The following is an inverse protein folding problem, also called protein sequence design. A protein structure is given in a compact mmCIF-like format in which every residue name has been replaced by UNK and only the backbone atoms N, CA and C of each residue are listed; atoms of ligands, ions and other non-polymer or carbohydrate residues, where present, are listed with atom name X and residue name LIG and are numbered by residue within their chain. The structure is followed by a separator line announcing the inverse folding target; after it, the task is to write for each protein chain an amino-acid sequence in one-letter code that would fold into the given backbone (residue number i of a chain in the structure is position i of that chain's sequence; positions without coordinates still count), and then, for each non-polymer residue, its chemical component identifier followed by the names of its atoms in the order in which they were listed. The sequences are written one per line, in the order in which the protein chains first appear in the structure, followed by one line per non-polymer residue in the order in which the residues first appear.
data_IF_369896664126
#
_entry.id   IF_369896664126
#
_cell.length_a   1.000
_cell.length_b   1.000
_cell.length_c   1.000
_cell.angle_alpha   90.00
_cell.angle_beta   90.00
_cell.angle_gamma   90.00
#
_symmetry.space_group_name_H-M   'P 1'
#
loop_
_entity.id
_entity.type
_entity.pdbx_description
1 polymer ?
2 branched ?
3 water ?
#
# COMPACT_ATOMS: atom_id res chain seq x y z
N UNK A 2 5.46 13.07 -14.53
CA UNK A 2 4.49 12.26 -13.79
C UNK A 2 4.73 12.43 -12.29
N UNK A 3 3.75 12.03 -11.50
CA UNK A 3 3.91 12.16 -10.06
C UNK A 3 4.51 10.89 -9.48
N UNK A 4 5.18 11.08 -8.36
CA UNK A 4 5.72 9.97 -7.58
C UNK A 4 5.33 10.26 -6.12
N UNK A 5 4.25 9.62 -5.72
CA UNK A 5 3.63 9.88 -4.43
C UNK A 5 4.14 8.89 -3.40
N UNK A 6 4.98 9.40 -2.49
CA UNK A 6 5.60 8.49 -1.55
C UNK A 6 4.87 8.42 -0.22
N UNK A 7 4.35 7.25 0.13
CA UNK A 7 3.77 7.08 1.47
C UNK A 7 4.88 6.87 2.51
N UNK A 8 4.60 7.47 3.67
CA UNK A 8 5.46 7.39 4.84
C UNK A 8 4.62 6.97 6.05
N UNK A 9 4.79 5.75 6.49
CA UNK A 9 4.11 5.23 7.69
C UNK A 9 4.94 5.68 8.88
N UNK A 10 4.44 6.65 9.63
CA UNK A 10 5.20 7.28 10.70
C UNK A 10 5.53 6.29 11.81
N UNK A 11 4.80 5.17 11.86
CA UNK A 11 5.10 4.17 12.88
C UNK A 11 6.54 3.71 12.67
N UNK A 12 7.03 3.91 11.45
CA UNK A 12 8.39 3.53 11.12
C UNK A 12 9.41 4.35 11.90
N UNK A 13 9.05 5.54 12.35
CA UNK A 13 9.97 6.34 13.14
C UNK A 13 10.45 5.63 14.39
N UNK A 14 9.55 4.86 15.01
CA UNK A 14 9.84 4.24 16.30
C UNK A 14 10.16 2.76 16.19
N UNK A 15 10.40 2.27 14.98
CA UNK A 15 10.76 0.85 14.86
C UNK A 15 12.14 0.60 15.42
N UNK A 16 12.37 -0.59 15.96
CA UNK A 16 13.69 -0.88 16.53
C UNK A 16 14.61 -1.42 15.44
N UNK A 17 15.90 -1.12 15.56
CA UNK A 17 16.90 -1.60 14.63
C UNK A 17 16.81 -1.11 13.22
N UNK A 18 17.11 -1.98 12.27
CA UNK A 18 17.24 -1.60 10.88
C UNK A 18 15.94 -1.05 10.31
N UNK A 19 14.82 -1.42 10.93
CA UNK A 19 13.54 -1.01 10.37
C UNK A 19 13.25 0.44 10.71
N UNK A 20 14.03 1.00 11.63
CA UNK A 20 13.81 2.39 12.02
C UNK A 20 14.07 3.38 10.92
N UNK A 21 13.10 4.26 10.65
CA UNK A 21 13.28 5.27 9.60
C UNK A 21 13.29 6.67 10.22
N UNK A 22 14.46 7.23 10.49
CA UNK A 22 14.53 8.57 11.07
C UNK A 22 14.52 9.62 9.98
N UNK A 23 14.43 10.90 10.38
CA UNK A 23 14.17 11.90 9.35
C UNK A 23 15.30 12.07 8.35
N UNK A 24 16.56 11.94 8.72
CA UNK A 24 17.62 12.06 7.72
C UNK A 24 17.48 11.00 6.61
N UNK A 25 17.13 9.77 6.99
CA UNK A 25 16.93 8.73 5.99
C UNK A 25 15.66 9.00 5.17
N UNK A 26 14.64 9.57 5.81
CA UNK A 26 13.41 9.95 5.12
C UNK A 26 13.69 10.98 4.04
N UNK A 27 14.52 11.95 4.37
CA UNK A 27 14.80 13.08 3.50
C UNK A 27 15.47 12.68 2.22
N UNK A 28 16.27 11.60 2.29
CA UNK A 28 16.92 11.13 1.07
C UNK A 28 15.93 10.74 -0.01
N UNK A 29 14.78 10.20 0.34
CA UNK A 29 13.76 9.85 -0.65
C UNK A 29 13.25 11.07 -1.41
N UNK A 30 13.40 12.25 -0.81
CA UNK A 30 12.77 13.46 -1.34
C UNK A 30 13.49 13.98 -2.56
N UNK A 31 14.62 13.40 -3.01
CA UNK A 31 14.99 13.94 -4.32
C UNK A 31 14.32 13.12 -5.43
N UNK A 32 13.47 12.16 -5.03
CA UNK A 32 12.75 11.40 -6.07
C UNK A 32 11.24 11.60 -5.96
N UNK A 33 10.74 11.92 -4.77
CA UNK A 33 9.29 11.98 -4.57
C UNK A 33 8.70 13.32 -4.98
N UNK A 34 7.54 13.35 -5.61
CA UNK A 34 6.93 14.66 -5.92
C UNK A 34 6.00 15.07 -4.78
N UNK A 35 5.52 14.03 -4.12
CA UNK A 35 4.58 14.15 -3.02
C UNK A 35 5.02 13.21 -1.89
N UNK A 36 4.81 13.70 -0.67
CA UNK A 36 5.01 12.89 0.53
C UNK A 36 3.68 12.78 1.26
N UNK A 37 3.33 11.55 1.63
CA UNK A 37 2.04 11.38 2.29
C UNK A 37 2.29 10.78 3.67
N UNK A 38 1.93 11.55 4.68
CA UNK A 38 2.18 11.11 6.06
C UNK A 38 1.03 10.25 6.55
N UNK A 39 1.36 9.02 6.93
CA UNK A 39 0.38 8.06 7.39
C UNK A 39 0.61 7.66 8.83
N UNK A 40 -0.44 7.30 9.55
CA UNK A 40 -1.83 7.46 9.17
C UNK A 40 -2.65 7.96 10.35
N UNK A 41 -3.48 8.98 10.09
CA UNK A 41 -4.47 9.38 11.07
C UNK A 41 -5.58 8.34 11.14
N UNK A 42 -6.39 8.32 12.20
CA UNK A 42 -7.42 7.32 12.34
C UNK A 42 -8.72 7.95 12.78
N UNK A 43 -9.75 7.17 13.05
CA UNK A 43 -11.04 7.69 13.50
C UNK A 43 -11.23 7.37 14.99
N UNK A 44 -11.65 8.37 15.78
CA UNK A 44 -11.87 8.07 17.19
C UNK A 44 -13.13 7.21 17.32
N UNK A 45 -13.08 6.09 18.04
CA UNK A 45 -14.32 5.32 18.13
C UNK A 45 -15.39 6.02 18.94
N UNK A 46 -15.07 7.06 19.71
CA UNK A 46 -16.09 7.68 20.55
C UNK A 46 -16.90 8.73 19.81
N UNK A 47 -16.38 9.28 18.73
CA UNK A 47 -17.13 10.33 18.05
C UNK A 47 -16.69 10.44 16.59
N UNK A 48 -15.83 9.52 16.18
CA UNK A 48 -15.34 9.38 14.82
C UNK A 48 -14.68 10.63 14.28
N UNK A 49 -14.11 11.47 15.14
CA UNK A 49 -13.33 12.59 14.59
C UNK A 49 -11.99 12.07 14.08
N UNK A 50 -11.30 12.82 13.22
CA UNK A 50 -9.95 12.42 12.80
C UNK A 50 -8.97 12.73 13.92
N UNK A 51 -7.99 11.85 14.11
CA UNK A 51 -7.01 12.09 15.17
C UNK A 51 -5.72 11.33 14.89
N UNK A 52 -4.61 11.82 15.44
CA UNK A 52 -3.32 11.16 15.31
C UNK A 52 -3.27 9.88 16.14
N UNK A 53 -2.82 8.80 15.52
CA UNK A 53 -2.74 7.52 16.23
C UNK A 53 -1.43 7.37 16.99
N UNK A 54 -0.64 8.44 17.01
CA UNK A 54 0.51 8.49 17.89
C UNK A 54 0.84 9.95 18.22
N UNK A 55 -0.05 10.56 18.99
CA UNK A 55 0.05 11.94 19.43
C UNK A 55 1.42 12.24 20.01
N UNK A 56 1.94 11.37 20.88
CA UNK A 56 3.26 11.66 21.42
C UNK A 56 4.29 12.00 20.36
N UNK A 57 4.29 11.25 19.25
CA UNK A 57 5.29 11.48 18.21
C UNK A 57 4.87 12.60 17.26
N UNK A 58 3.67 12.40 16.71
CA UNK A 58 3.19 13.29 15.67
C UNK A 58 2.98 14.72 16.17
N UNK A 59 2.55 14.84 17.42
CA UNK A 59 2.18 16.16 17.89
C UNK A 59 3.12 16.64 18.98
N UNK A 60 3.32 15.86 20.03
CA UNK A 60 4.16 16.32 21.14
C UNK A 60 5.64 16.34 20.83
N UNK A 61 6.12 15.55 19.89
CA UNK A 61 7.52 15.64 19.46
C UNK A 61 7.60 16.22 18.05
N UNK A 62 6.52 16.88 17.66
CA UNK A 62 6.51 17.68 16.46
C UNK A 62 6.74 16.91 15.17
N UNK A 63 6.46 15.61 15.10
CA UNK A 63 6.84 14.93 13.84
C UNK A 63 5.96 15.36 12.68
N UNK A 64 4.67 15.64 12.89
CA UNK A 64 3.91 16.18 11.75
C UNK A 64 4.61 17.39 11.13
N UNK A 65 4.92 18.42 11.93
CA UNK A 65 5.50 19.61 11.30
C UNK A 65 6.97 19.46 10.98
N UNK A 66 7.69 18.53 11.60
CA UNK A 66 9.05 18.28 11.10
C UNK A 66 9.01 17.82 9.64
N UNK A 67 8.03 16.96 9.38
CA UNK A 67 7.87 16.46 8.00
C UNK A 67 7.28 17.54 7.10
N UNK A 68 6.23 18.25 7.50
CA UNK A 68 5.77 19.25 6.52
C UNK A 68 6.77 20.37 6.33
N UNK A 69 7.59 20.71 7.33
CA UNK A 69 8.52 21.81 7.13
C UNK A 69 9.62 21.45 6.16
N UNK A 70 9.65 20.18 5.74
CA UNK A 70 10.61 19.74 4.74
C UNK A 70 10.38 20.49 3.42
N UNK A 71 9.19 21.04 3.26
CA UNK A 71 8.88 21.86 2.09
C UNK A 71 9.80 23.06 2.04
N UNK A 72 10.34 23.50 3.19
CA UNK A 72 11.25 24.64 3.10
C UNK A 72 12.50 24.25 2.31
N UNK A 73 12.89 22.99 2.38
CA UNK A 73 14.09 22.49 1.72
C UNK A 73 13.87 22.03 0.29
N UNK A 74 12.63 21.64 0.04
CA UNK A 74 12.12 21.14 -1.21
C UNK A 74 10.88 21.93 -1.65
N UNK A 75 11.06 23.09 -2.26
CA UNK A 75 9.93 24.00 -2.49
C UNK A 75 8.87 23.49 -3.45
N UNK A 76 9.07 22.41 -4.21
CA UNK A 76 7.99 21.88 -5.05
C UNK A 76 7.24 20.72 -4.39
N UNK A 77 7.82 20.15 -3.34
CA UNK A 77 7.24 19.02 -2.64
C UNK A 77 5.87 19.32 -2.07
N UNK A 78 4.94 18.40 -2.30
CA UNK A 78 3.61 18.44 -1.68
C UNK A 78 3.52 17.42 -0.55
N UNK A 79 3.02 17.83 0.62
CA UNK A 79 2.90 16.88 1.72
C UNK A 79 1.45 16.71 2.15
N UNK A 80 0.94 15.49 2.12
CA UNK A 80 -0.43 15.29 2.56
C UNK A 80 -0.48 14.43 3.82
N UNK A 81 -1.65 14.49 4.45
CA UNK A 81 -1.96 13.64 5.58
C UNK A 81 -2.99 12.59 5.19
N UNK A 82 -2.71 11.34 5.51
CA UNK A 82 -3.61 10.27 5.11
C UNK A 82 -4.40 9.73 6.29
N UNK A 83 -5.69 9.52 6.11
CA UNK A 83 -6.60 8.93 7.09
C UNK A 83 -6.97 7.48 6.75
N UNK A 84 -6.86 6.57 7.69
CA UNK A 84 -7.19 5.16 7.52
C UNK A 84 -5.99 4.34 7.07
N UNK A 85 -5.99 4.00 5.79
CA UNK A 85 -4.97 3.29 5.07
C UNK A 85 -4.80 1.83 5.46
N UNK A 86 -5.80 1.27 6.11
CA UNK A 86 -5.80 -0.07 6.67
C UNK A 86 -4.85 -0.13 7.88
N UNK A 87 -4.40 1.02 8.37
CA UNK A 87 -3.55 1.12 9.55
C UNK A 87 -4.34 1.52 10.78
N UNK A 88 -5.62 1.86 10.58
CA UNK A 88 -6.57 2.20 11.64
C UNK A 88 -7.25 0.91 12.04
N UNK A 89 -6.57 0.18 12.94
CA UNK A 89 -6.98 -1.13 13.40
C UNK A 89 -7.67 -1.04 14.75
N UNK A 90 -8.98 -1.22 14.75
CA UNK A 90 -9.77 -0.97 15.96
C UNK A 90 -10.79 -2.07 16.22
N UNK A 91 -10.35 -3.12 16.92
CA UNK A 91 -11.23 -4.26 17.18
C UNK A 91 -12.32 -3.85 18.16
N UNK A 92 -12.03 -2.79 18.91
CA UNK A 92 -13.00 -2.26 19.87
C UNK A 92 -14.14 -1.50 19.20
N UNK A 93 -13.90 -0.99 17.99
CA UNK A 93 -14.89 -0.23 17.24
C UNK A 93 -14.82 -0.59 15.76
N UNK A 94 -15.15 -1.83 15.42
CA UNK A 94 -14.85 -2.34 14.09
C UNK A 94 -15.73 -1.73 13.01
N UNK A 95 -16.72 -0.92 13.35
CA UNK A 95 -17.61 -0.39 12.32
C UNK A 95 -17.47 1.12 12.11
N UNK A 96 -16.38 1.72 12.58
CA UNK A 96 -16.13 3.14 12.45
C UNK A 96 -16.39 3.70 11.05
N UNK A 97 -15.74 3.16 10.02
CA UNK A 97 -15.75 3.80 8.71
C UNK A 97 -17.14 3.79 8.10
N UNK A 98 -17.86 2.70 8.39
CA UNK A 98 -19.23 2.64 7.86
C UNK A 98 -20.12 3.59 8.66
N UNK A 99 -19.93 3.57 9.97
CA UNK A 99 -20.74 4.42 10.85
C UNK A 99 -20.53 5.88 10.50
N UNK A 100 -19.33 6.26 10.04
CA UNK A 100 -19.12 7.65 9.66
C UNK A 100 -19.93 7.96 8.40
N UNK A 101 -19.92 7.06 7.42
CA UNK A 101 -20.78 7.21 6.25
C UNK A 101 -22.26 7.32 6.62
N UNK A 102 -22.73 6.45 7.50
CA UNK A 102 -24.11 6.40 7.94
C UNK A 102 -24.43 7.47 9.00
N UNK A 103 -23.45 8.28 9.38
CA UNK A 103 -23.61 9.27 10.43
C UNK A 103 -24.49 10.45 10.08
N UNK A 104 -25.10 11.01 11.12
CA UNK A 104 -25.88 12.24 11.08
C UNK A 104 -24.99 13.44 10.83
N UNK A 105 -25.55 14.55 10.37
CA UNK A 105 -24.74 15.70 10.03
C UNK A 105 -23.77 16.08 11.14
N UNK A 106 -24.25 16.15 12.36
CA UNK A 106 -23.39 16.56 13.46
C UNK A 106 -22.11 15.74 13.52
N UNK A 107 -22.29 14.43 13.43
CA UNK A 107 -21.15 13.52 13.46
C UNK A 107 -20.21 13.76 12.29
N UNK A 108 -20.76 13.88 11.08
CA UNK A 108 -19.92 14.06 9.90
C UNK A 108 -19.21 15.41 9.99
N UNK A 109 -19.91 16.40 10.53
CA UNK A 109 -19.26 17.71 10.60
C UNK A 109 -18.07 17.65 11.55
N UNK A 110 -18.23 16.90 12.64
CA UNK A 110 -17.14 16.67 13.57
C UNK A 110 -15.89 16.14 12.86
N UNK A 111 -16.04 15.05 12.13
CA UNK A 111 -14.96 14.52 11.30
C UNK A 111 -14.40 15.58 10.36
N UNK A 112 -15.25 16.24 9.58
CA UNK A 112 -14.76 17.18 8.59
C UNK A 112 -13.90 18.25 9.23
N UNK A 113 -14.38 18.76 10.36
CA UNK A 113 -13.68 19.82 11.09
C UNK A 113 -12.35 19.34 11.66
N UNK A 114 -12.39 18.14 12.23
CA UNK A 114 -11.18 17.57 12.85
C UNK A 114 -10.13 17.29 11.77
N UNK A 115 -10.58 16.71 10.67
CA UNK A 115 -9.63 16.39 9.59
C UNK A 115 -9.04 17.67 9.03
N UNK A 116 -9.86 18.68 8.78
CA UNK A 116 -9.43 20.01 8.38
C UNK A 116 -8.40 20.62 9.35
N UNK A 117 -8.69 20.56 10.64
CA UNK A 117 -7.82 21.10 11.68
C UNK A 117 -6.43 20.45 11.59
N UNK A 118 -6.37 19.14 11.44
CA UNK A 118 -5.09 18.44 11.33
C UNK A 118 -4.30 18.92 10.13
N UNK A 119 -4.93 18.94 8.95
CA UNK A 119 -4.24 19.47 7.78
C UNK A 119 -3.68 20.87 7.99
N UNK A 120 -4.52 21.77 8.51
CA UNK A 120 -4.15 23.18 8.55
C UNK A 120 -3.13 23.44 9.67
N UNK A 121 -3.47 22.89 10.84
CA UNK A 121 -2.64 23.22 12.00
C UNK A 121 -1.18 22.81 11.78
N UNK A 122 -0.97 21.71 11.06
CA UNK A 122 0.38 21.14 11.05
C UNK A 122 1.13 21.40 9.76
N UNK A 123 0.53 22.17 8.87
CA UNK A 123 1.26 22.63 7.69
C UNK A 123 1.15 21.70 6.51
N UNK A 124 0.15 20.81 6.52
CA UNK A 124 0.00 19.91 5.36
C UNK A 124 -0.59 20.64 4.15
N UNK A 125 -0.47 20.07 2.96
CA UNK A 125 -1.03 20.70 1.76
C UNK A 125 -2.38 20.12 1.40
N UNK A 126 -2.83 19.11 2.16
CA UNK A 126 -4.06 18.42 1.80
C UNK A 126 -4.21 17.10 2.50
N UNK A 127 -5.29 16.40 2.16
CA UNK A 127 -5.79 15.25 2.85
C UNK A 127 -5.90 14.09 1.86
N UNK A 128 -5.50 12.92 2.32
CA UNK A 128 -5.75 11.68 1.59
C UNK A 128 -6.76 10.83 2.34
N UNK A 129 -7.93 10.60 1.75
CA UNK A 129 -8.92 9.69 2.32
C UNK A 129 -8.62 8.28 1.83
N UNK A 130 -7.92 7.53 2.66
CA UNK A 130 -7.60 6.13 2.37
C UNK A 130 -8.66 5.34 3.10
N UNK A 131 -9.88 5.43 2.57
CA UNK A 131 -11.06 5.02 3.32
C UNK A 131 -11.08 3.50 3.54
N UNK A 132 -11.21 3.07 4.80
CA UNK A 132 -11.24 1.64 5.08
C UNK A 132 -12.61 1.01 4.91
N UNK A 133 -13.01 0.86 3.66
CA UNK A 133 -14.25 0.19 3.31
C UNK A 133 -14.11 -1.30 3.58
N UNK A 134 -15.23 -2.01 3.68
CA UNK A 134 -15.17 -3.48 3.61
C UNK A 134 -14.49 -3.92 2.33
N UNK A 135 -13.80 -5.07 2.34
CA UNK A 135 -13.08 -5.45 1.11
C UNK A 135 -13.77 -6.65 0.46
N UNK A 136 -13.31 -7.02 -0.74
CA UNK A 136 -13.71 -8.25 -1.40
C UNK A 136 -13.62 -9.38 -0.37
N UNK A 137 -14.61 -10.27 -0.40
CA UNK A 137 -14.52 -11.42 0.49
C UNK A 137 -13.48 -12.39 -0.06
N UNK A 138 -12.54 -12.74 0.81
CA UNK A 138 -11.50 -13.70 0.42
C UNK A 138 -12.16 -15.02 0.02
N UNK A 139 -11.70 -15.60 -1.08
CA UNK A 139 -12.15 -16.92 -1.50
C UNK A 139 -11.41 -17.97 -0.70
N UNK A 140 -12.12 -18.87 0.00
CA UNK A 140 -11.35 -19.80 0.82
C UNK A 140 -11.18 -21.15 0.15
N UNK A 141 -10.56 -22.06 0.89
CA UNK A 141 -10.35 -23.45 0.47
C UNK A 141 -9.01 -23.56 -0.26
N UNK A 161 -23.05 -11.79 0.80
CA UNK A 161 -22.86 -10.36 0.55
C UNK A 161 -22.24 -9.70 1.78
N UNK A 162 -20.99 -9.25 1.62
CA UNK A 162 -20.28 -8.61 2.70
C UNK A 162 -20.98 -7.35 3.21
N UNK A 163 -21.48 -6.51 2.30
CA UNK A 163 -22.16 -5.24 2.62
C UNK A 163 -23.46 -5.15 1.83
N UNK A 164 -24.61 -5.34 2.48
CA UNK A 164 -25.90 -5.29 1.78
C UNK A 164 -26.43 -3.87 1.71
N UNK A 165 -25.62 -2.96 2.25
CA UNK A 165 -25.92 -1.55 2.05
C UNK A 165 -24.79 -0.88 1.28
N UNK A 166 -24.11 -1.60 0.38
CA UNK A 166 -23.08 -0.96 -0.44
C UNK A 166 -23.58 0.24 -1.22
N UNK A 167 -24.77 0.16 -1.83
CA UNK A 167 -25.17 1.26 -2.71
C UNK A 167 -25.51 2.50 -1.88
N UNK A 168 -26.06 2.29 -0.70
CA UNK A 168 -26.27 3.42 0.20
C UNK A 168 -24.90 4.02 0.54
N UNK A 169 -23.97 3.08 0.76
CA UNK A 169 -22.65 3.47 1.24
C UNK A 169 -21.93 4.28 0.18
N UNK A 170 -22.09 3.84 -1.07
CA UNK A 170 -21.50 4.58 -2.17
C UNK A 170 -22.00 6.02 -2.19
N UNK A 171 -23.30 6.20 -1.99
CA UNK A 171 -23.86 7.53 -2.03
C UNK A 171 -23.36 8.42 -0.90
N UNK A 172 -23.41 7.87 0.30
CA UNK A 172 -22.88 8.54 1.48
C UNK A 172 -21.42 8.91 1.28
N UNK A 173 -20.61 8.05 0.67
CA UNK A 173 -19.19 8.42 0.49
C UNK A 173 -19.03 9.59 -0.45
N UNK A 174 -19.72 9.54 -1.61
CA UNK A 174 -19.65 10.66 -2.52
C UNK A 174 -19.98 11.97 -1.79
N UNK A 175 -21.06 11.90 -1.00
CA UNK A 175 -21.50 13.11 -0.28
C UNK A 175 -20.42 13.50 0.73
N UNK A 176 -19.84 12.49 1.41
CA UNK A 176 -18.78 12.84 2.37
C UNK A 176 -17.59 13.47 1.67
N UNK A 177 -17.18 12.93 0.52
CA UNK A 177 -16.07 13.51 -0.22
C UNK A 177 -16.40 14.94 -0.64
N UNK A 178 -17.64 15.18 -1.09
CA UNK A 178 -17.99 16.53 -1.51
C UNK A 178 -17.81 17.53 -0.37
N UNK A 179 -18.33 17.12 0.79
CA UNK A 179 -18.27 18.00 1.97
C UNK A 179 -16.82 18.15 2.41
N UNK A 180 -16.04 17.08 2.40
CA UNK A 180 -14.63 17.25 2.74
C UNK A 180 -13.95 18.25 1.80
N UNK A 181 -14.13 18.06 0.50
CA UNK A 181 -13.59 18.98 -0.48
C UNK A 181 -14.01 20.42 -0.16
N UNK A 182 -15.29 20.58 0.15
CA UNK A 182 -15.85 21.91 0.41
C UNK A 182 -15.06 22.58 1.54
N UNK A 183 -14.69 21.81 2.54
CA UNK A 183 -13.97 22.35 3.72
C UNK A 183 -12.57 22.77 3.35
N UNK A 184 -12.01 22.19 2.29
CA UNK A 184 -10.62 22.46 1.89
C UNK A 184 -10.49 23.52 0.82
N UNK A 185 -11.58 23.87 0.15
CA UNK A 185 -11.48 24.75 -1.02
C UNK A 185 -10.82 26.09 -0.73
N UNK A 186 -11.28 26.77 0.32
CA UNK A 186 -10.80 28.14 0.55
C UNK A 186 -9.29 28.16 0.70
N UNK A 187 -8.72 27.15 1.35
CA UNK A 187 -7.26 27.13 1.44
C UNK A 187 -6.60 26.55 0.20
N UNK A 188 -7.33 25.95 -0.73
CA UNK A 188 -6.65 25.40 -1.89
C UNK A 188 -5.94 24.10 -1.53
N UNK A 189 -6.37 23.49 -0.43
CA UNK A 189 -5.79 22.20 0.00
C UNK A 189 -6.21 21.07 -0.92
N UNK A 190 -5.30 20.16 -1.24
CA UNK A 190 -5.60 19.01 -2.07
C UNK A 190 -6.38 17.96 -1.29
N UNK A 191 -7.10 17.19 -2.10
CA UNK A 191 -7.80 16.02 -1.61
C UNK A 191 -7.51 14.85 -2.53
N UNK A 192 -6.87 13.80 -2.00
CA UNK A 192 -6.78 12.56 -2.78
C UNK A 192 -7.63 11.49 -2.14
N UNK A 193 -7.99 10.47 -2.90
CA UNK A 193 -8.58 9.25 -2.40
C UNK A 193 -7.59 8.10 -2.72
N UNK A 194 -7.53 7.17 -1.79
CA UNK A 194 -6.83 5.90 -2.04
C UNK A 194 -7.83 4.76 -1.93
N UNK A 195 -7.92 3.97 -2.99
CA UNK A 195 -8.69 2.74 -3.09
C UNK A 195 -7.78 1.61 -2.58
N UNK A 196 -8.01 1.18 -1.35
CA UNK A 196 -7.08 0.26 -0.70
C UNK A 196 -7.18 -1.14 -1.27
N UNK A 197 -6.18 -1.98 -1.01
CA UNK A 197 -6.20 -3.33 -1.57
C UNK A 197 -7.52 -4.04 -1.35
N UNK A 198 -8.03 -4.64 -2.42
CA UNK A 198 -9.27 -5.40 -2.46
C UNK A 198 -10.48 -4.55 -2.10
N UNK A 199 -10.34 -3.23 -2.04
CA UNK A 199 -11.55 -2.39 -1.98
C UNK A 199 -12.11 -2.33 -3.40
N UNK A 200 -13.40 -2.62 -3.52
CA UNK A 200 -14.03 -2.80 -4.81
C UNK A 200 -14.73 -1.51 -5.26
N UNK A 201 -14.28 -0.95 -6.36
CA UNK A 201 -14.75 0.34 -6.84
C UNK A 201 -16.17 0.26 -7.36
N UNK A 202 -16.62 -0.93 -7.78
CA UNK A 202 -18.02 -1.05 -8.18
C UNK A 202 -18.97 -0.84 -7.02
N UNK A 203 -18.56 -1.33 -5.85
CA UNK A 203 -19.46 -1.24 -4.70
C UNK A 203 -19.50 0.17 -4.12
N UNK A 204 -18.37 0.86 -4.12
CA UNK A 204 -18.31 2.09 -3.34
C UNK A 204 -17.97 3.37 -4.07
N UNK A 205 -17.46 3.37 -5.29
CA UNK A 205 -16.90 4.58 -5.88
C UNK A 205 -17.75 5.04 -7.06
N UNK A 206 -18.44 6.16 -6.86
CA UNK A 206 -19.20 6.77 -7.97
C UNK A 206 -18.27 7.60 -8.83
N UNK A 207 -17.54 6.94 -9.72
CA UNK A 207 -16.36 7.60 -10.28
C UNK A 207 -16.67 8.86 -11.06
N UNK A 208 -17.73 8.96 -11.85
CA UNK A 208 -17.99 10.22 -12.55
C UNK A 208 -18.23 11.37 -11.58
N UNK A 209 -18.66 11.08 -10.36
CA UNK A 209 -18.93 12.16 -9.42
C UNK A 209 -17.68 12.68 -8.71
N UNK A 210 -16.58 11.95 -8.85
CA UNK A 210 -15.37 12.23 -8.08
C UNK A 210 -14.37 13.14 -8.80
N UNK A 211 -14.34 13.10 -10.13
CA UNK A 211 -13.44 13.96 -10.90
C UNK A 211 -13.54 15.42 -10.46
N UNK A 212 -14.75 15.91 -10.19
CA UNK A 212 -14.85 17.33 -9.85
C UNK A 212 -14.60 17.59 -8.37
N UNK A 213 -14.32 16.53 -7.61
CA UNK A 213 -14.15 16.64 -6.18
C UNK A 213 -12.75 16.35 -5.66
N UNK A 214 -11.94 15.66 -6.47
CA UNK A 214 -10.66 15.21 -5.94
C UNK A 214 -9.54 15.49 -6.92
N UNK A 215 -8.35 15.75 -6.37
CA UNK A 215 -7.21 16.10 -7.20
C UNK A 215 -6.59 14.88 -7.87
N UNK A 216 -6.66 13.72 -7.21
CA UNK A 216 -6.12 12.49 -7.81
C UNK A 216 -6.58 11.31 -6.98
N UNK A 217 -6.40 10.13 -7.56
CA UNK A 217 -6.76 8.88 -6.90
C UNK A 217 -5.59 7.90 -7.06
N UNK A 218 -5.29 7.26 -5.95
CA UNK A 218 -4.28 6.23 -5.85
C UNK A 218 -4.95 4.86 -5.82
N UNK A 219 -4.66 4.05 -6.83
CA UNK A 219 -5.22 2.70 -6.84
C UNK A 219 -4.20 1.75 -6.22
N UNK A 220 -4.51 1.15 -5.07
CA UNK A 220 -3.55 0.27 -4.38
C UNK A 220 -3.65 -1.15 -4.94
N UNK A 221 -3.08 -1.27 -6.12
CA UNK A 221 -3.16 -2.45 -6.98
C UNK A 221 -2.05 -3.45 -6.65
N UNK A 222 -2.13 -3.90 -5.41
CA UNK A 222 -1.18 -4.84 -4.82
C UNK A 222 -1.88 -5.48 -3.65
N UNK A 223 -1.25 -6.45 -2.99
CA UNK A 223 -1.91 -7.23 -1.94
C UNK A 223 -3.25 -7.80 -2.40
N UNK A 224 -3.34 -8.18 -3.68
CA UNK A 224 -4.58 -8.80 -4.15
C UNK A 224 -4.85 -10.11 -3.43
N UNK A 225 -3.76 -10.80 -3.09
CA UNK A 225 -3.85 -11.96 -2.21
C UNK A 225 -2.84 -11.75 -1.08
N UNK A 226 -3.14 -12.14 0.14
CA UNK A 226 -2.15 -12.05 1.21
C UNK A 226 -2.25 -13.27 2.12
N UNK A 227 -1.22 -13.64 2.87
CA UNK A 227 -1.37 -14.79 3.77
C UNK A 227 -2.45 -14.60 4.83
N UNK A 228 -2.77 -13.33 5.14
CA UNK A 228 -3.80 -13.07 6.14
C UNK A 228 -5.18 -13.38 5.56
N UNK A 229 -5.40 -12.93 4.33
CA UNK A 229 -6.68 -13.20 3.69
C UNK A 229 -6.82 -14.56 3.04
N UNK A 230 -5.72 -15.17 2.64
CA UNK A 230 -5.62 -16.37 1.83
C UNK A 230 -4.56 -17.30 2.44
N UNK A 231 -4.80 -17.78 3.65
CA UNK A 231 -3.78 -18.57 4.35
C UNK A 231 -3.48 -19.92 3.71
N UNK A 232 -4.41 -20.43 2.90
CA UNK A 232 -4.27 -21.80 2.40
C UNK A 232 -3.84 -21.95 0.96
N UNK A 233 -3.70 -20.89 0.19
CA UNK A 233 -3.09 -20.93 -1.13
C UNK A 233 -2.35 -19.62 -1.38
N UNK A 234 -1.33 -19.68 -2.21
CA UNK A 234 -0.57 -18.51 -2.60
C UNK A 234 -0.59 -18.30 -4.11
N UNK A 235 -0.69 -17.03 -4.49
CA UNK A 235 -0.70 -16.63 -5.90
C UNK A 235 -0.19 -15.19 -6.00
N UNK A 236 0.20 -14.78 -7.20
CA UNK A 236 0.75 -13.45 -7.44
C UNK A 236 -0.09 -12.37 -6.74
N UNK A 237 0.57 -11.50 -5.99
CA UNK A 237 -0.15 -10.54 -5.17
C UNK A 237 -0.26 -9.17 -5.86
N UNK A 238 0.46 -8.92 -6.94
CA UNK A 238 0.39 -7.64 -7.64
C UNK A 238 0.79 -7.72 -9.10
N UNK A 239 0.17 -8.64 -9.85
CA UNK A 239 0.51 -8.75 -11.28
C UNK A 239 -0.06 -7.56 -12.05
N UNK A 240 0.56 -7.20 -13.16
CA UNK A 240 -0.05 -6.13 -13.95
C UNK A 240 -1.25 -6.69 -14.70
N UNK A 241 -1.01 -7.82 -15.37
CA UNK A 241 -2.08 -8.46 -16.14
C UNK A 241 -2.46 -9.78 -15.49
N UNK A 242 -3.58 -10.33 -15.93
CA UNK A 242 -4.11 -11.57 -15.39
C UNK A 242 -3.24 -12.75 -15.82
N UNK A 243 -2.74 -13.53 -14.88
CA UNK A 243 -1.99 -14.73 -15.26
C UNK A 243 -2.90 -15.92 -15.47
N UNK A 244 -3.06 -16.33 -16.74
CA UNK A 244 -3.84 -17.52 -17.08
C UNK A 244 -3.35 -18.78 -16.39
N UNK A 245 -2.05 -18.87 -16.08
CA UNK A 245 -1.50 -20.00 -15.35
C UNK A 245 -1.92 -20.10 -13.90
N UNK A 246 -2.54 -19.08 -13.33
CA UNK A 246 -3.05 -19.24 -11.97
C UNK A 246 -4.49 -19.76 -12.01
N UNK A 247 -4.66 -21.02 -11.67
CA UNK A 247 -5.96 -21.65 -11.84
C UNK A 247 -7.04 -20.97 -10.99
N UNK A 248 -8.11 -20.57 -11.65
CA UNK A 248 -9.31 -20.08 -11.01
C UNK A 248 -9.09 -18.73 -10.33
N UNK A 249 -8.00 -18.05 -10.69
CA UNK A 249 -7.77 -16.72 -10.11
C UNK A 249 -8.82 -15.73 -10.62
N UNK A 250 -9.42 -14.97 -9.71
CA UNK A 250 -10.45 -14.00 -10.05
C UNK A 250 -9.90 -12.92 -10.96
N UNK A 251 -10.52 -12.65 -12.09
CA UNK A 251 -9.95 -11.84 -13.16
C UNK A 251 -9.92 -10.34 -12.89
N UNK A 252 -10.61 -9.86 -11.85
CA UNK A 252 -10.49 -8.44 -11.52
C UNK A 252 -9.29 -8.20 -10.61
N UNK A 253 -8.61 -9.25 -10.16
CA UNK A 253 -7.46 -9.10 -9.26
C UNK A 253 -6.13 -8.86 -9.95
N UNK A 254 -6.00 -7.81 -10.76
CA UNK A 254 -4.72 -7.45 -11.36
C UNK A 254 -4.70 -5.94 -11.59
N UNK A 255 -3.54 -5.35 -11.72
CA UNK A 255 -3.46 -3.88 -11.81
C UNK A 255 -4.19 -3.35 -13.04
N UNK A 256 -3.91 -3.97 -14.20
CA UNK A 256 -4.55 -3.50 -15.41
C UNK A 256 -6.07 -3.51 -15.33
N UNK A 257 -6.70 -4.53 -14.78
CA UNK A 257 -8.15 -4.51 -14.64
C UNK A 257 -8.60 -3.29 -13.83
N UNK A 258 -7.95 -3.01 -12.70
CA UNK A 258 -8.35 -1.86 -11.87
C UNK A 258 -8.24 -0.53 -12.58
N UNK A 259 -7.14 -0.34 -13.29
CA UNK A 259 -6.83 0.89 -14.02
C UNK A 259 -7.84 1.04 -15.14
N UNK A 260 -8.00 -0.03 -15.94
CA UNK A 260 -8.96 0.07 -17.03
C UNK A 260 -10.36 0.30 -16.48
N UNK A 261 -10.71 -0.28 -15.34
CA UNK A 261 -11.99 -0.04 -14.72
C UNK A 261 -12.20 1.46 -14.46
N UNK A 262 -11.21 2.09 -13.82
CA UNK A 262 -11.35 3.52 -13.55
C UNK A 262 -11.42 4.33 -14.84
N UNK A 263 -10.66 3.93 -15.86
CA UNK A 263 -10.73 4.66 -17.12
C UNK A 263 -12.08 4.43 -17.78
N UNK A 264 -12.65 3.25 -17.62
CA UNK A 264 -13.91 2.86 -18.21
C UNK A 264 -15.05 3.77 -17.74
N UNK A 265 -14.89 4.23 -16.51
CA UNK A 265 -15.90 4.98 -15.78
C UNK A 265 -15.71 6.48 -15.93
N UNK A 266 -14.81 6.87 -16.81
CA UNK A 266 -14.57 8.21 -17.27
C UNK A 266 -13.66 9.07 -16.43
N UNK A 267 -12.90 8.48 -15.51
CA UNK A 267 -11.89 9.20 -14.75
C UNK A 267 -10.68 9.51 -15.62
N UNK A 268 -10.21 10.76 -15.60
CA UNK A 268 -9.06 11.10 -16.45
C UNK A 268 -7.85 10.30 -16.00
N UNK A 269 -7.22 9.74 -17.03
CA UNK A 269 -6.06 8.89 -16.78
C UNK A 269 -5.04 9.68 -15.99
N UNK A 270 -4.82 10.95 -16.29
CA UNK A 270 -3.72 11.65 -15.63
C UNK A 270 -4.06 12.09 -14.21
N UNK A 271 -5.21 11.66 -13.71
CA UNK A 271 -5.52 11.87 -12.29
C UNK A 271 -5.41 10.57 -11.51
N UNK A 272 -4.89 9.55 -12.18
CA UNK A 272 -4.78 8.26 -11.51
C UNK A 272 -3.32 7.92 -11.18
N UNK A 273 -3.04 7.46 -9.97
CA UNK A 273 -1.70 6.96 -9.64
C UNK A 273 -1.78 5.45 -9.43
N UNK A 274 -0.83 4.75 -10.05
CA UNK A 274 -0.72 3.31 -9.92
C UNK A 274 -0.03 2.97 -8.60
N UNK A 275 -0.66 2.20 -7.75
CA UNK A 275 -0.03 1.81 -6.47
C UNK A 275 1.01 0.73 -6.67
N UNK A 276 2.19 0.89 -6.06
CA UNK A 276 3.24 -0.12 -6.07
C UNK A 276 3.71 -0.35 -4.64
N UNK A 277 3.86 -1.60 -4.23
CA UNK A 277 4.30 -1.88 -2.87
C UNK A 277 5.80 -2.17 -2.80
N UNK A 278 6.44 -1.75 -1.71
CA UNK A 278 7.87 -1.99 -1.53
C UNK A 278 8.12 -3.23 -0.64
N UNK A 279 7.08 -3.81 -0.07
CA UNK A 279 7.17 -5.02 0.73
C UNK A 279 6.52 -6.24 0.07
N UNK A 280 6.93 -7.41 0.54
CA UNK A 280 6.41 -8.64 -0.04
C UNK A 280 5.41 -9.31 0.86
N UNK A 281 4.56 -10.15 0.25
CA UNK A 281 3.62 -10.99 0.96
C UNK A 281 4.19 -12.41 1.06
N UNK A 282 4.32 -12.91 2.29
CA UNK A 282 5.08 -14.15 2.50
C UNK A 282 4.23 -15.19 3.21
N UNK A 283 4.06 -16.33 2.55
CA UNK A 283 3.31 -17.46 3.01
C UNK A 283 4.24 -18.56 3.59
N UNK A 284 3.80 -19.23 4.63
CA UNK A 284 4.43 -20.44 5.14
C UNK A 284 3.98 -21.63 4.31
N UNK A 285 4.92 -22.39 3.76
CA UNK A 285 4.62 -23.56 2.94
C UNK A 285 4.53 -24.80 3.80
N UNK A 286 3.95 -25.86 3.22
CA UNK A 286 3.91 -27.17 3.85
C UNK A 286 4.53 -28.19 2.90
N UNK A 287 4.76 -29.40 3.41
CA UNK A 287 5.25 -30.44 2.52
C UNK A 287 4.34 -30.55 1.30
N UNK A 288 3.04 -30.53 1.57
CA UNK A 288 2.05 -30.71 0.51
C UNK A 288 1.97 -29.56 -0.48
N UNK A 289 2.69 -28.46 -0.29
CA UNK A 289 2.72 -27.37 -1.24
C UNK A 289 3.55 -27.70 -2.48
N UNK A 290 4.39 -28.73 -2.37
CA UNK A 290 5.22 -29.14 -3.46
C UNK A 290 6.49 -28.32 -3.63
N UNK A 291 7.24 -28.66 -4.68
CA UNK A 291 8.54 -28.05 -4.89
C UNK A 291 8.54 -26.96 -5.93
N UNK A 292 7.43 -26.70 -6.62
CA UNK A 292 7.50 -25.69 -7.68
C UNK A 292 7.11 -24.33 -7.14
N UNK A 293 7.67 -23.27 -7.72
CA UNK A 293 7.29 -21.96 -7.21
C UNK A 293 6.28 -21.20 -8.04
N UNK A 294 5.93 -21.70 -9.21
CA UNK A 294 4.95 -20.95 -10.02
C UNK A 294 3.58 -21.16 -9.39
N UNK A 295 2.78 -20.12 -9.17
CA UNK A 295 1.49 -20.32 -8.48
C UNK A 295 0.44 -20.89 -9.43
N UNK A 296 -0.70 -21.34 -8.96
CA UNK A 296 -1.12 -21.26 -7.57
C UNK A 296 -0.39 -22.28 -6.71
N UNK A 297 0.13 -21.83 -5.57
CA UNK A 297 0.79 -22.73 -4.64
C UNK A 297 -0.20 -23.26 -3.61
N UNK A 298 -0.42 -24.56 -3.59
CA UNK A 298 -1.38 -25.17 -2.66
C UNK A 298 -0.87 -25.47 -1.25
N UNK A 299 -1.84 -25.75 -0.40
CA UNK A 299 -1.65 -26.23 0.96
C UNK A 299 -0.66 -25.38 1.75
N UNK A 300 -0.79 -24.07 1.58
CA UNK A 300 0.01 -23.17 2.41
C UNK A 300 -0.60 -23.09 3.80
N UNK A 301 0.09 -22.43 4.72
CA UNK A 301 -0.26 -22.48 6.13
C UNK A 301 -0.14 -21.11 6.80
N UNK A 302 -0.77 -20.12 6.17
CA UNK A 302 -0.79 -18.79 6.74
C UNK A 302 0.50 -18.03 6.56
N UNK A 303 0.71 -16.97 7.35
CA UNK A 303 1.89 -16.14 7.14
C UNK A 303 3.18 -16.85 7.57
N UNK A 304 4.23 -16.57 6.82
CA UNK A 304 5.60 -16.93 7.13
C UNK A 304 6.05 -16.21 8.39
N UNK A 305 7.00 -16.79 9.09
CA UNK A 305 7.59 -16.13 10.26
C UNK A 305 8.03 -14.72 9.96
N UNK A 306 7.81 -13.79 10.89
CA UNK A 306 8.20 -12.41 10.63
C UNK A 306 9.70 -12.27 10.38
N UNK A 307 10.06 -11.26 9.60
CA UNK A 307 11.43 -10.86 9.36
C UNK A 307 12.00 -10.19 10.61
N UNK A 308 13.33 -10.21 10.78
CA UNK A 308 13.92 -9.52 11.92
C UNK A 308 13.85 -8.00 11.83
N UNK A 309 13.74 -7.44 10.63
CA UNK A 309 13.72 -5.98 10.49
C UNK A 309 12.30 -5.45 10.55
N UNK A 310 11.38 -6.17 9.92
CA UNK A 310 10.00 -5.67 9.75
C UNK A 310 9.03 -6.19 10.78
N UNK A 311 9.27 -7.33 11.43
CA UNK A 311 8.53 -7.81 12.60
C UNK A 311 7.02 -7.81 12.39
N UNK A 312 6.59 -8.32 11.23
CA UNK A 312 5.18 -8.44 10.87
C UNK A 312 4.97 -9.78 10.17
N UNK A 313 4.43 -10.77 10.84
CA UNK A 313 4.21 -12.08 10.20
C UNK A 313 3.50 -11.96 8.86
N UNK A 314 4.07 -12.56 7.83
CA UNK A 314 3.54 -12.56 6.49
C UNK A 314 3.95 -11.39 5.63
N UNK A 315 4.75 -10.48 6.18
CA UNK A 315 5.33 -9.37 5.47
C UNK A 315 6.86 -9.42 5.52
N UNK A 316 7.54 -9.05 4.43
CA UNK A 316 8.98 -8.84 4.43
C UNK A 316 9.30 -7.56 3.66
N UNK A 317 10.30 -6.83 4.16
CA UNK A 317 10.77 -5.65 3.44
C UNK A 317 11.59 -6.04 2.23
N UNK A 318 11.84 -5.14 1.29
CA UNK A 318 12.69 -5.52 0.16
C UNK A 318 14.09 -5.94 0.65
N UNK A 319 14.68 -5.22 1.60
CA UNK A 319 16.02 -5.64 2.03
C UNK A 319 16.02 -7.04 2.61
N UNK A 320 14.99 -7.40 3.38
CA UNK A 320 14.94 -8.75 3.94
C UNK A 320 14.79 -9.80 2.85
N UNK A 321 14.08 -9.45 1.78
CA UNK A 321 13.93 -10.46 0.73
C UNK A 321 15.20 -10.57 -0.09
N UNK A 322 15.78 -9.44 -0.47
CA UNK A 322 16.97 -9.38 -1.29
C UNK A 322 18.12 -10.13 -0.62
N UNK A 323 18.12 -10.03 0.70
CA UNK A 323 19.12 -10.61 1.57
C UNK A 323 19.05 -12.11 1.64
N UNK A 324 17.91 -12.68 1.24
CA UNK A 324 17.78 -14.14 1.28
C UNK A 324 17.99 -14.79 -0.08
N UNK A 325 17.99 -14.02 -1.17
CA UNK A 325 18.08 -14.68 -2.48
C UNK A 325 19.39 -15.43 -2.66
N UNK A 326 19.26 -16.55 -3.39
CA UNK A 326 20.43 -17.39 -3.65
C UNK A 326 21.46 -16.71 -4.55
N UNK A 327 22.74 -16.90 -4.23
CA UNK A 327 23.86 -16.43 -5.02
C UNK A 327 24.93 -17.51 -4.99
N UNK A 328 25.89 -17.51 -5.89
CA UNK A 328 26.95 -18.53 -5.79
C UNK A 328 27.60 -18.53 -4.41
N UNK A 329 27.73 -17.33 -3.81
CA UNK A 329 28.37 -17.21 -2.50
C UNK A 329 27.61 -17.90 -1.38
N UNK A 330 26.28 -17.77 -1.36
CA UNK A 330 25.48 -18.30 -0.26
C UNK A 330 24.96 -19.70 -0.56
N UNK A 331 25.42 -20.24 -1.67
CA UNK A 331 25.12 -21.56 -2.15
C UNK A 331 25.24 -22.63 -1.07
N UNK A 332 26.21 -22.47 -0.18
CA UNK A 332 26.58 -23.53 0.77
C UNK A 332 25.62 -23.67 1.93
N UNK A 333 24.85 -22.60 2.14
CA UNK A 333 23.88 -22.63 3.24
C UNK A 333 22.87 -23.75 3.03
N UNK A 334 22.53 -24.46 4.09
CA UNK A 334 21.64 -25.59 4.03
C UNK A 334 20.52 -25.51 5.06
N UNK A 335 19.59 -26.45 4.97
CA UNK A 335 18.45 -26.50 5.86
C UNK A 335 17.66 -25.20 5.87
N UNK A 336 17.32 -24.78 7.09
CA UNK A 336 16.49 -23.60 7.23
C UNK A 336 17.26 -22.31 6.97
N UNK A 337 18.53 -22.37 6.57
CA UNK A 337 19.24 -21.18 6.10
C UNK A 337 19.45 -21.21 4.60
N UNK A 338 18.92 -22.25 3.94
CA UNK A 338 19.23 -22.30 2.51
C UNK A 338 18.59 -21.08 1.85
N UNK A 339 19.22 -20.50 0.85
CA UNK A 339 18.68 -19.28 0.25
C UNK A 339 17.39 -19.55 -0.50
N UNK A 340 16.62 -18.48 -0.71
CA UNK A 340 15.42 -18.50 -1.53
C UNK A 340 15.71 -18.56 -3.02
N UNK A 341 14.89 -19.28 -3.77
CA UNK A 341 15.06 -19.32 -5.22
C UNK A 341 14.12 -18.33 -5.90
N UNK A 342 14.64 -17.66 -6.91
CA UNK A 342 13.91 -16.70 -7.74
C UNK A 342 13.07 -17.44 -8.76
N UNK A 343 11.81 -17.04 -8.90
CA UNK A 343 10.98 -17.50 -10.01
C UNK A 343 10.68 -16.24 -10.82
N UNK A 344 11.07 -16.13 -12.09
CA UNK A 344 10.70 -14.83 -12.67
C UNK A 344 10.17 -14.99 -14.08
N UNK A 345 8.86 -15.20 -14.19
CA UNK A 345 8.25 -15.19 -15.52
C UNK A 345 8.82 -14.06 -16.37
N UNK A 346 9.41 -14.47 -17.49
CA UNK A 346 10.06 -13.52 -18.38
C UNK A 346 9.12 -12.61 -19.16
N UNK A 347 7.79 -12.73 -19.04
CA UNK A 347 6.98 -11.76 -19.78
C UNK A 347 6.88 -10.41 -19.07
N UNK A 348 7.34 -10.33 -17.84
CA UNK A 348 7.32 -9.13 -17.00
C UNK A 348 5.92 -8.61 -16.71
N UNK A 349 4.93 -9.50 -16.75
CA UNK A 349 3.54 -9.16 -16.56
C UNK A 349 3.04 -9.38 -15.14
N UNK A 350 3.79 -10.17 -14.35
CA UNK A 350 3.19 -10.64 -13.11
C UNK A 350 3.89 -10.26 -11.82
N UNK A 351 5.20 -10.03 -11.87
CA UNK A 351 5.91 -9.64 -10.66
C UNK A 351 6.80 -10.74 -10.11
N UNK A 352 7.48 -10.45 -9.00
CA UNK A 352 8.52 -11.33 -8.50
C UNK A 352 8.04 -12.42 -7.56
N UNK A 353 8.79 -13.52 -7.57
CA UNK A 353 8.62 -14.61 -6.67
C UNK A 353 9.99 -15.11 -6.17
N UNK A 354 10.04 -15.34 -4.87
CA UNK A 354 11.19 -15.96 -4.22
C UNK A 354 10.66 -16.98 -3.22
N UNK A 355 11.26 -18.16 -3.22
CA UNK A 355 10.71 -19.21 -2.39
C UNK A 355 11.75 -20.31 -2.10
N UNK A 356 11.39 -21.07 -1.08
CA UNK A 356 12.06 -22.26 -0.60
C UNK A 356 11.04 -23.27 -0.12
N UNK A 357 10.94 -24.45 -0.74
CA UNK A 357 9.92 -25.42 -0.38
C UNK A 357 10.30 -26.23 0.86
N UNK A 358 9.30 -26.86 1.46
CA UNK A 358 9.54 -27.85 2.50
C UNK A 358 10.10 -29.11 1.84
N UNK A 359 11.28 -29.53 2.29
CA UNK A 359 11.99 -30.63 1.64
C UNK A 359 13.18 -31.06 2.50
N UNK A 360 13.14 -32.31 2.97
CA UNK A 360 14.25 -32.84 3.74
C UNK A 360 14.56 -32.02 4.98
N UNK A 361 15.77 -31.51 5.04
CA UNK A 361 16.39 -30.63 5.99
C UNK A 361 15.59 -29.35 6.15
N UNK A 362 15.02 -28.94 5.01
CA UNK A 362 14.29 -27.68 5.03
C UNK A 362 12.88 -27.92 5.57
N UNK A 363 12.65 -27.50 6.80
CA UNK A 363 11.37 -27.69 7.45
C UNK A 363 10.59 -26.38 7.37
N UNK A 364 11.34 -25.30 7.17
CA UNK A 364 10.65 -24.01 7.10
C UNK A 364 10.57 -23.49 5.68
N UNK A 365 9.43 -23.75 5.05
CA UNK A 365 9.17 -23.36 3.67
C UNK A 365 8.46 -22.01 3.63
N UNK A 366 8.78 -21.25 2.58
CA UNK A 366 8.27 -19.89 2.45
C UNK A 366 8.15 -19.55 0.97
N UNK A 367 7.09 -18.82 0.64
CA UNK A 367 6.82 -18.35 -0.70
C UNK A 367 6.50 -16.84 -0.63
N UNK A 368 7.28 -16.00 -1.27
CA UNK A 368 7.17 -14.55 -1.21
C UNK A 368 6.83 -13.94 -2.57
N UNK A 369 5.74 -13.17 -2.59
CA UNK A 369 5.29 -12.40 -3.74
C UNK A 369 5.66 -10.94 -3.51
N UNK A 370 6.45 -10.38 -4.40
CA UNK A 370 6.99 -9.05 -4.21
C UNK A 370 7.46 -8.41 -5.49
N UNK A 371 7.54 -7.07 -5.45
CA UNK A 371 8.19 -6.31 -6.49
C UNK A 371 9.60 -5.89 -6.08
N UNK A 372 10.57 -6.15 -6.92
CA UNK A 372 11.93 -5.61 -6.81
C UNK A 372 12.08 -4.40 -7.70
N UNK A 373 13.25 -3.75 -7.73
CA UNK A 373 13.42 -2.57 -8.57
C UNK A 373 13.04 -2.81 -10.03
N UNK A 374 13.44 -3.93 -10.62
CA UNK A 374 13.09 -4.23 -12.01
C UNK A 374 11.59 -4.32 -12.19
N UNK A 375 10.92 -5.08 -11.30
CA UNK A 375 9.48 -5.24 -11.55
C UNK A 375 8.71 -3.97 -11.20
N UNK A 376 9.15 -3.23 -10.18
CA UNK A 376 8.53 -1.91 -9.96
C UNK A 376 8.74 -0.98 -11.14
N UNK A 377 9.91 -1.07 -11.78
CA UNK A 377 10.21 -0.26 -12.95
C UNK A 377 9.19 -0.54 -14.07
N UNK A 378 8.87 -1.81 -14.25
CA UNK A 378 7.87 -2.36 -15.15
C UNK A 378 6.51 -1.74 -14.90
N UNK A 379 6.12 -1.67 -13.62
CA UNK A 379 4.88 -0.98 -13.28
C UNK A 379 4.93 0.48 -13.68
N UNK A 380 6.08 1.13 -13.46
CA UNK A 380 6.21 2.53 -13.83
C UNK A 380 6.09 2.70 -15.33
N UNK A 381 6.68 1.78 -16.08
CA UNK A 381 6.56 1.85 -17.55
C UNK A 381 5.11 1.71 -17.98
N UNK A 382 4.35 0.88 -17.29
CA UNK A 382 2.96 0.60 -17.67
C UNK A 382 2.17 1.89 -17.44
N UNK A 383 2.44 2.51 -16.29
CA UNK A 383 1.76 3.74 -15.91
C UNK A 383 1.97 4.83 -16.96
N UNK A 384 3.20 4.83 -17.47
CA UNK A 384 3.58 5.82 -18.48
C UNK A 384 2.86 5.56 -19.79
N UNK A 385 2.72 4.28 -20.09
CA UNK A 385 2.03 3.85 -21.30
C UNK A 385 0.55 4.17 -21.26
N UNK A 386 -0.05 4.05 -20.07
CA UNK A 386 -1.48 4.23 -19.90
C UNK A 386 -1.83 5.71 -19.69
N UNK A 387 -0.80 6.54 -19.74
CA UNK A 387 -0.93 7.97 -19.57
C UNK A 387 -1.51 8.27 -18.19
N UNK A 388 -1.06 7.51 -17.19
CA UNK A 388 -1.56 7.78 -15.84
C UNK A 388 -0.87 8.98 -15.22
N UNK A 389 -1.38 9.47 -14.09
CA UNK A 389 -0.73 10.63 -13.47
C UNK A 389 0.62 10.26 -12.86
N UNK A 390 0.76 8.99 -12.47
CA UNK A 390 2.06 8.60 -11.92
C UNK A 390 1.98 7.32 -11.13
N UNK A 391 2.84 7.25 -10.10
CA UNK A 391 2.85 6.08 -9.23
C UNK A 391 2.77 6.46 -7.76
N UNK A 392 2.07 5.66 -6.97
CA UNK A 392 2.01 5.84 -5.52
C UNK A 392 2.74 4.69 -4.85
N UNK A 393 3.71 5.01 -3.99
CA UNK A 393 4.58 3.95 -3.48
C UNK A 393 4.28 3.67 -2.00
N UNK A 394 3.92 2.44 -1.69
CA UNK A 394 3.55 2.05 -0.34
C UNK A 394 4.57 1.07 0.25
N UNK A 395 5.44 1.46 1.16
CA UNK A 395 5.76 2.81 1.55
C UNK A 395 7.27 2.94 1.72
N UNK A 396 7.75 4.15 2.00
CA UNK A 396 9.20 4.38 2.03
C UNK A 396 9.92 3.51 3.06
N UNK A 397 9.19 3.14 4.11
CA UNK A 397 9.83 2.42 5.21
C UNK A 397 10.18 0.99 4.83
N UNK A 398 9.62 0.47 3.73
CA UNK A 398 10.02 -0.89 3.36
C UNK A 398 10.82 -0.91 2.05
N UNK A 399 11.05 0.25 1.46
CA UNK A 399 12.10 0.34 0.43
C UNK A 399 13.43 0.14 1.16
N UNK A 400 14.50 -0.23 0.46
CA UNK A 400 15.77 -0.47 1.18
C UNK A 400 16.50 0.85 1.40
N UNK A 401 16.04 1.63 2.39
CA UNK A 401 16.55 3.00 2.54
C UNK A 401 17.97 3.03 3.09
N UNK A 402 18.38 1.90 3.68
CA UNK A 402 19.74 1.82 4.22
C UNK A 402 20.72 1.34 3.16
N UNK A 403 20.26 0.89 2.00
CA UNK A 403 21.23 0.50 0.99
C UNK A 403 21.81 -0.88 1.23
N UNK A 404 21.09 -1.74 1.94
CA UNK A 404 21.57 -3.06 2.28
C UNK A 404 21.73 -3.97 1.07
N UNK A 405 20.75 -3.94 0.16
CA UNK A 405 20.78 -4.91 -0.93
C UNK A 405 21.92 -4.68 -1.90
N UNK A 406 22.10 -3.45 -2.41
CA UNK A 406 23.17 -3.26 -3.40
C UNK A 406 24.09 -2.11 -3.05
N UNK A 407 23.78 -1.40 -1.97
CA UNK A 407 24.56 -0.25 -1.56
C UNK A 407 23.83 1.04 -1.92
N UNK A 408 23.09 0.99 -3.01
CA UNK A 408 22.23 2.08 -3.44
C UNK A 408 20.99 2.19 -2.56
N UNK A 409 20.79 3.37 -1.98
CA UNK A 409 19.64 3.55 -1.10
C UNK A 409 18.36 3.78 -1.89
N UNK A 410 17.24 3.22 -1.44
CA UNK A 410 15.94 3.41 -2.07
C UNK A 410 15.97 2.91 -3.51
N UNK A 411 16.43 1.67 -3.67
CA UNK A 411 16.52 1.10 -5.00
C UNK A 411 15.15 0.95 -5.67
N UNK A 412 14.04 0.75 -4.95
CA UNK A 412 12.78 0.59 -5.70
C UNK A 412 12.27 1.95 -6.12
N UNK A 413 12.29 2.91 -5.19
CA UNK A 413 11.97 4.28 -5.57
C UNK A 413 12.73 4.79 -6.77
N UNK A 414 14.06 4.65 -6.79
CA UNK A 414 14.81 5.25 -7.89
C UNK A 414 14.48 4.59 -9.22
N UNK A 415 14.33 3.27 -9.21
CA UNK A 415 13.96 2.51 -10.42
C UNK A 415 12.65 2.97 -11.01
N UNK A 416 11.66 3.22 -10.15
CA UNK A 416 10.38 3.76 -10.61
C UNK A 416 10.55 5.13 -11.23
N UNK A 417 11.25 6.03 -10.53
CA UNK A 417 11.41 7.38 -11.06
C UNK A 417 12.11 7.41 -12.42
N UNK A 418 13.10 6.55 -12.59
CA UNK A 418 13.84 6.41 -13.85
C UNK A 418 12.88 6.28 -15.04
N UNK A 419 11.72 5.68 -14.82
CA UNK A 419 10.85 5.25 -15.90
C UNK A 419 9.54 6.02 -16.02
N UNK A 420 9.30 6.96 -15.11
CA UNK A 420 8.19 7.89 -15.24
C UNK A 420 8.60 9.10 -16.09
X LIG B 1 -15.99 -6.16 -7.60
X LIG B 1 -15.19 -5.97 -8.88
X LIG B 1 -15.88 -6.74 -10.04
X LIG B 1 -16.12 -8.20 -9.59
X LIG B 1 -16.82 -8.29 -8.27
X LIG B 1 -16.96 -9.72 -7.77
X LIG B 1 -13.77 -4.09 -9.38
X LIG B 1 -13.58 -2.71 -9.96
X LIG B 1 -15.01 -4.56 -9.23
X LIG B 1 -15.04 -6.68 -11.18
X LIG B 1 -16.90 -8.90 -10.58
X LIG B 1 -16.14 -7.54 -7.25
X LIG B 1 -17.76 -9.75 -6.60
X LIG B 1 -12.79 -4.73 -8.99
X LIG B 2 -16.42 -9.90 -11.24
X LIG B 2 -17.46 -10.87 -11.86
X LIG B 2 -16.69 -11.83 -12.79
X LIG B 2 -15.84 -11.04 -13.81
X LIG B 2 -14.97 -10.02 -13.08
X LIG B 2 -14.13 -9.18 -13.99
X LIG B 2 -19.26 -11.65 -10.30
X LIG B 2 -19.42 -12.45 -9.00
X LIG B 2 -18.04 -11.66 -10.80
X LIG B 2 -17.64 -12.65 -13.49
X LIG B 2 -14.94 -11.96 -14.48
X LIG B 2 -15.77 -9.15 -12.26
X LIG B 2 -14.86 -8.61 -15.07
X LIG B 2 -20.24 -11.06 -10.73
X LIG B 3 -14.78 -12.04 -15.93
X LIG B 3 -13.69 -13.00 -16.47
X LIG B 3 -13.95 -13.37 -17.95
X LIG B 3 -15.37 -13.92 -18.08
X LIG B 3 -16.39 -13.00 -17.45
X LIG B 3 -17.76 -13.64 -17.49
X LIG B 3 -13.75 -14.19 -15.70
X LIG B 3 -13.07 -14.45 -18.32
X LIG B 3 -15.63 -14.08 -19.48
X LIG B 3 -16.08 -12.68 -16.09
X LIG B 3 -17.91 -14.71 -16.59
X LIG B 4 -12.50 -13.65 -19.19
X LIG B 4 -12.15 -15.08 -19.71
X LIG B 4 -11.53 -15.94 -18.58
X LIG B 4 -10.31 -15.20 -18.05
X LIG B 4 -10.71 -13.82 -17.55
X LIG B 4 -9.44 -13.05 -17.26
X LIG B 4 -11.21 -14.92 -20.77
X LIG B 4 -11.12 -17.22 -19.11
X LIG B 4 -9.63 -15.95 -17.06
X LIG B 4 -11.36 -13.05 -18.59
X LIG B 4 -9.39 -11.90 -18.09
#
# INVERSE_FOLDING_TARGET
ASNLVCYYDSSSYTREGLGKLLNPDLEIALQFCSHLVYGYAGLRGENLQAYSMNENLDIYKHQFSEVTSLKRKYPHLKVLLSVGGDHDIDPDHPNKYIDLLEGEKVRQIGFIRSAYELVKTYGFDGLDLAYQFPKNKPRKVHGDLGLAWKSIKKLFTGDFIVDPHAALHKEQFTALVRDVKDSLRADGFLLSLTVLPNVNSTWYFDIPALNGLVDFVNLATFDFLTPARNPEEADYSAPIYHPDGSKDRLAHLNADFQVEYWLSQGFPSNKINLGVATYGNAWKLTKDSGLEGVPVVPETSGPAPEGFQSQKPGLLSYAEICGKLSNPQNQFLKGNESPLRRVSDPTKRFGGIAYRPVDGQITEGIWVSYDDPDSASNKAAYARVKNLGGVALFDLSYDDFRGQCSGDKYPILRAIKYRL
NAG C1 C2 C3 C4 C5 C6 C7 C8 N2 O3 O4 O5 O6 O7
NAG C1 C2 C3 C4 C5 C6 C7 C8 N2 O3 O4 O5 O6 O7
BMA C1 C2 C3 C4 C5 C6 O2 O3 O4 O5 O6
MAN C1 C2 C3 C4 C5 C6 O2 O3 O4 O5 O6
#
